data_IF_265079383908
#
_entry.id   IF_265079383908
#
_cell.length_a   1.000
_cell.length_b   1.000
_cell.length_c   1.000
_cell.angle_alpha   90.00
_cell.angle_beta   90.00
_cell.angle_gamma   90.00
#
_symmetry.space_group_name_H-M   'P 1'
#
loop_
_entity.id
_entity.type
_entity.pdbx_description
1 polymer ?
#
# COMPACT_ATOMS: atom_id res chain seq x y z
N UNK A 1 -22.88 11.56 15.95
CA UNK A 1 -21.43 11.89 16.40
C UNK A 1 -20.65 11.07 16.96
N UNK A 2 -20.72 9.77 16.61
CA UNK A 2 -19.88 8.64 17.07
C UNK A 2 -18.81 8.38 15.73
N UNK A 3 -17.66 8.07 16.97
CA UNK A 3 -16.23 8.39 16.29
C UNK A 3 -15.96 7.64 14.94
N UNK A 4 -16.67 6.88 14.32
CA UNK A 4 -16.62 6.29 13.17
C UNK A 4 -17.71 6.51 11.85
N UNK A 5 -18.01 8.04 12.07
CA UNK A 5 -18.83 8.25 11.01
C UNK A 5 -18.52 8.32 9.56
N UNK A 6 -17.62 7.53 8.74
CA UNK A 6 -17.26 7.42 7.40
C UNK A 6 -18.28 7.90 6.54
N UNK A 7 -17.61 8.84 6.32
CA UNK A 7 -18.03 9.65 5.00
C UNK A 7 -17.34 9.12 3.72
N UNK A 8 -18.17 8.52 2.49
CA UNK A 8 -17.74 7.56 1.35
C UNK A 8 -18.08 8.71 0.43
N UNK A 9 -16.37 9.12 0.19
CA UNK A 9 -16.66 10.18 -0.80
C UNK A 9 -15.83 9.46 -2.49
N UNK A 10 -16.33 9.36 -3.62
CA UNK A 10 -15.50 9.12 -4.81
C UNK A 10 -14.26 9.28 -4.76
N UNK A 11 -13.66 8.29 -5.02
CA UNK A 11 -12.54 8.43 -4.73
C UNK A 11 -11.39 9.41 -6.01
N UNK A 12 -10.97 10.11 -5.67
CA UNK A 12 -9.53 10.90 -6.22
C UNK A 12 -8.91 9.06 -7.43
N UNK A 13 -8.76 10.41 -8.25
CA UNK A 13 -8.24 8.63 -9.38
C UNK A 13 -6.50 8.03 -8.70
N UNK A 14 -7.21 7.42 -7.32
CA UNK A 14 -5.89 5.81 -7.10
C UNK A 14 -5.76 4.94 -7.84
N UNK A 15 -5.24 4.49 -8.90
CA UNK A 15 -5.22 3.18 -9.49
C UNK A 15 -4.51 2.41 -9.20
N UNK A 16 -3.59 2.73 -8.93
CA UNK A 16 -2.58 1.73 -8.15
C UNK A 16 -2.19 1.63 -6.71
N UNK A 17 -1.85 -0.05 -5.89
CA UNK A 17 -1.58 -0.11 -4.76
C UNK A 17 -0.86 1.09 -3.97
N UNK A 18 0.34 1.88 -5.03
CA UNK A 18 1.04 3.31 -4.63
C UNK A 18 0.37 4.44 -4.28
N UNK A 19 -0.37 4.31 -5.08
CA UNK A 19 -1.25 5.61 -5.40
C UNK A 19 -2.28 5.92 -3.98
N UNK A 20 -2.62 4.50 -3.36
CA UNK A 20 -3.48 4.21 -2.02
C UNK A 20 -2.10 4.67 -0.95
N UNK A 21 -0.80 4.04 -0.83
CA UNK A 21 0.22 4.27 -0.39
C UNK A 21 0.66 5.84 -0.14
N UNK A 22 0.70 6.77 -1.08
CA UNK A 22 0.70 8.05 -1.22
C UNK A 22 -0.11 8.85 -0.56
N UNK A 23 -1.43 8.10 -1.06
CA UNK A 23 -2.54 8.73 -0.33
C UNK A 23 -2.64 9.28 1.19
N UNK A 24 -2.37 7.37 1.67
CA UNK A 24 -2.61 7.18 3.19
C UNK A 24 -1.66 7.90 3.83
N UNK A 25 -0.10 8.32 3.28
CA UNK A 25 1.11 8.60 4.08
C UNK A 25 0.57 10.31 4.54
N UNK A 26 -0.71 11.18 4.15
CA UNK A 26 -1.03 12.57 3.91
C UNK A 26 -2.08 12.61 5.28
N UNK A 27 -2.68 11.19 4.80
CA UNK A 27 -4.22 11.28 5.80
C UNK A 27 -4.42 10.32 7.16
N UNK A 28 -3.92 9.63 7.15
CA UNK A 28 -3.35 8.78 8.50
C UNK A 28 -2.82 9.58 9.87
N UNK A 29 -3.17 9.63 10.88
CA UNK A 29 -2.01 9.81 12.19
C UNK A 29 -1.15 8.84 12.06
N UNK A 30 0.11 9.76 12.54
CA UNK A 30 1.49 8.84 12.54
C UNK A 30 1.61 8.06 12.41
N UNK A 31 1.25 7.64 14.32
CA UNK A 31 1.16 6.49 14.39
C UNK A 31 1.00 5.13 13.67
N UNK A 32 -0.92 5.70 13.33
CA UNK A 32 -1.57 4.55 12.37
C UNK A 32 -0.32 4.18 11.09
N UNK A 33 -0.03 4.68 10.22
CA UNK A 33 0.99 5.19 9.48
C UNK A 33 2.41 4.06 9.51
N UNK A 34 2.95 4.78 10.62
CA UNK A 34 4.42 3.49 11.24
C UNK A 34 3.36 2.08 11.72
N UNK A 35 2.85 1.78 12.33
CA UNK A 35 2.11 0.50 12.65
C UNK A 35 2.46 -0.20 11.36
N UNK A 36 1.16 0.19 10.52
CA UNK A 36 1.38 -0.31 8.72
C UNK A 36 2.61 -0.24 7.86
N UNK A 37 3.17 0.47 7.67
CA UNK A 37 4.15 0.48 7.01
C UNK A 37 5.76 0.34 7.74
N UNK A 38 5.54 0.01 8.41
CA UNK A 38 6.69 -0.47 9.84
C UNK A 38 6.65 -2.09 9.05
N UNK A 39 8.03 -2.35 9.48
CA UNK A 39 8.83 -4.04 9.43
C UNK A 39 9.42 -3.62 10.30
N UNK A 40 10.09 -5.19 10.51
CA UNK A 40 11.42 -4.92 11.10
C UNK A 40 12.73 -4.49 11.31
N UNK A 41 13.16 -4.10 12.25
CA UNK A 41 14.39 -3.51 11.92
C UNK A 41 14.84 -2.64 10.68
N UNK A 42 15.75 -2.74 9.83
CA UNK A 42 16.00 -2.00 8.58
C UNK A 42 15.05 -2.90 7.16
N UNK A 43 13.81 -3.01 7.38
CA UNK A 43 12.74 -3.52 6.89
C UNK A 43 13.54 -4.49 5.48
N UNK A 44 14.63 -5.24 5.27
CA UNK A 44 14.97 -5.47 4.69
C UNK A 44 14.34 -7.06 3.91
N UNK A 45 13.95 -7.78 4.70
CA UNK A 45 12.20 -8.59 4.45
C UNK A 45 11.17 -8.19 3.98
N UNK A 46 11.47 -6.96 4.18
CA UNK A 46 10.07 -6.26 3.27
C UNK A 46 10.24 -6.31 2.03
N UNK A 47 11.40 -5.09 1.63
CA UNK A 47 11.83 -5.09 0.66
C UNK A 47 12.35 -6.31 -0.25
N UNK A 48 12.96 -7.38 -0.04
CA UNK A 48 13.10 -8.26 -0.75
C UNK A 48 11.76 -9.29 -0.80
N UNK A 49 10.31 -9.05 -0.30
CA UNK A 49 9.43 -9.76 -0.51
C UNK A 49 8.94 -9.00 -1.76
N UNK A 50 8.92 -7.41 -2.15
CA UNK A 50 8.50 -7.01 -2.89
C UNK A 50 9.45 -7.35 -4.59
N UNK A 51 10.43 -7.23 -4.22
CA UNK A 51 11.49 -7.67 -5.21
C UNK A 51 11.48 -8.92 -5.94
N UNK A 52 11.29 -10.19 -5.14
CA UNK A 52 10.82 -11.31 -5.41
C UNK A 52 10.06 -11.10 -6.34
N UNK A 53 8.74 -10.76 -6.99
CA UNK A 53 7.89 -10.54 -7.65
C UNK A 53 8.96 -10.33 -9.20
N UNK A 54 9.75 -9.67 -9.30
CA UNK A 54 10.56 -9.40 -10.43
C UNK A 54 11.01 -10.10 -10.99
N UNK A 55 11.67 -11.44 -9.93
CA UNK A 55 12.71 -12.68 -10.62
C UNK A 55 12.26 -13.25 -11.59
N UNK A 56 10.19 -13.20 -11.71
CA UNK A 56 9.25 -14.44 -12.38
C UNK A 56 8.47 -13.42 -12.97
N UNK A 57 8.33 -13.87 -14.26
CA UNK A 57 7.71 -13.09 -15.37
C UNK A 57 6.29 -14.15 -16.15
N UNK A 58 5.15 -14.00 -16.03
CA UNK A 58 4.11 -14.82 -16.68
C UNK A 58 4.59 -14.65 -18.72
N UNK A 59 4.64 -16.23 -18.97
CA UNK A 59 4.31 -16.85 -20.49
C UNK A 59 3.41 -16.64 -20.92
N UNK A 60 3.40 -15.46 -21.57
CA UNK A 60 2.21 -15.00 -22.20
C UNK A 60 1.69 -16.18 -23.64
N UNK A 61 0.24 -17.03 -23.37
CA UNK A 61 0.24 -17.22 -24.62
C UNK A 61 -0.97 -16.83 -25.68
N UNK A 62 -0.59 -16.90 -26.76
CA UNK A 62 -1.71 -16.38 -27.52
C UNK A 62 -2.18 -17.53 -28.43
N UNK A 63 -3.36 -17.34 -28.94
CA UNK A 63 -4.03 -18.14 -29.89
C UNK A 63 -3.61 -18.22 -31.45
#
# INVERSE_FOLDING_TARGET
MGPFEYQWRAPERLISVEDYRRAAATRIPRMIWEYVEGGADDLVTAHRNEEAFRRWSLRARMM
#
